data_IF_112099628275
#
_entry.id   IF_112099628275
#
_cell.length_a   1.000
_cell.length_b   1.000
_cell.length_c   1.000
_cell.angle_alpha   90.00
_cell.angle_beta   90.00
_cell.angle_gamma   90.00
#
_symmetry.space_group_name_H-M   'P 1'
#
loop_
_entity.id
_entity.type
_entity.pdbx_description
1 polymer ?
#
# COMPACT_ATOMS: atom_id res chain seq x y z
N UNK A 1 3.37 -18.38 10.13
CA UNK A 1 3.48 -16.81 10.77
C UNK A 1 2.39 -16.46 9.54
N UNK A 2 1.25 -16.00 10.34
CA UNK A 2 0.40 -14.79 9.29
C UNK A 2 1.10 -13.70 8.92
N UNK A 3 1.58 -13.18 7.62
CA UNK A 3 1.93 -12.05 6.93
C UNK A 3 0.67 -10.74 7.38
N UNK A 4 -0.25 -11.10 7.93
CA UNK A 4 -1.55 -10.21 8.41
C UNK A 4 -0.80 -9.12 9.04
N UNK A 5 -0.22 -8.74 10.05
CA UNK A 5 0.99 -7.72 10.83
C UNK A 5 1.33 -6.85 9.72
N UNK A 6 2.26 -7.29 9.15
CA UNK A 6 3.14 -6.76 8.02
C UNK A 6 2.18 -5.62 6.80
N UNK A 7 1.30 -6.42 6.69
CA UNK A 7 0.02 -5.68 5.97
C UNK A 7 -0.69 -4.70 6.03
N UNK A 8 -1.06 -4.93 7.32
CA UNK A 8 -1.59 -3.63 8.21
C UNK A 8 -0.42 -2.79 8.71
N UNK A 9 0.44 -2.65 8.60
CA UNK A 9 1.69 -1.85 8.77
C UNK A 9 2.33 -1.26 7.48
N UNK A 10 2.27 -1.93 6.72
CA UNK A 10 2.05 -1.10 5.16
C UNK A 10 0.83 -0.67 5.00
N UNK A 11 -0.10 -0.72 5.17
CA UNK A 11 -1.22 -0.34 4.99
C UNK A 11 -1.19 1.09 5.73
N UNK A 12 -0.91 1.30 6.85
CA UNK A 12 -0.67 2.23 7.91
C UNK A 12 0.52 3.28 6.85
N UNK A 13 1.60 2.79 6.93
CA UNK A 13 3.22 3.68 6.22
C UNK A 13 2.04 4.39 4.82
N UNK A 14 1.72 3.55 3.58
CA UNK A 14 0.79 4.05 2.59
C UNK A 14 -0.49 5.05 2.94
N UNK A 15 -0.99 4.99 4.23
CA UNK A 15 -1.82 6.26 4.62
C UNK A 15 -1.15 7.35 4.74
N UNK A 16 0.13 7.08 6.15
CA UNK A 16 1.27 7.81 6.61
C UNK A 16 1.75 8.82 5.16
N UNK A 17 1.88 8.10 3.86
CA UNK A 17 2.95 8.75 2.93
C UNK A 17 2.30 9.52 2.37
N UNK A 18 0.64 9.25 1.92
CA UNK A 18 -0.47 10.07 1.19
C UNK A 18 -0.38 11.25 1.93
N UNK A 19 -0.87 11.08 3.13
CA UNK A 19 -1.00 12.27 3.81
C UNK A 19 0.35 13.35 4.19
N UNK A 20 1.01 12.89 4.14
CA UNK A 20 2.24 13.58 4.51
C UNK A 20 3.27 13.89 3.11
N UNK A 21 3.27 13.62 2.54
CA UNK A 21 3.74 13.49 1.23
C UNK A 21 3.24 13.02 -0.41
N UNK A 22 2.24 13.76 -0.35
CA UNK A 22 1.22 13.51 -1.50
C UNK A 22 1.94 13.83 -2.75
N UNK A 23 2.92 14.36 -3.37
CA UNK A 23 3.90 14.50 -4.55
C UNK A 23 4.92 12.89 -4.94
N UNK A 24 4.75 12.62 -3.83
CA UNK A 24 5.77 11.25 -3.27
C UNK A 24 4.85 10.10 -3.97
N UNK A 25 3.59 10.31 -3.30
CA UNK A 25 2.58 9.62 -3.36
C UNK A 25 1.94 9.79 -4.80
N UNK A 26 1.85 10.67 -5.24
CA UNK A 26 1.35 10.33 -6.87
C UNK A 26 2.39 9.56 -7.73
N UNK A 27 3.72 9.67 -6.67
CA UNK A 27 4.23 9.10 -8.19
C UNK A 27 4.47 7.50 -7.89
N UNK A 28 3.79 7.14 -6.56
CA UNK A 28 4.08 6.03 -6.36
C UNK A 28 2.73 5.05 -7.07
N UNK A 29 1.68 5.83 -7.00
CA UNK A 29 0.36 5.70 -7.46
C UNK A 29 0.13 5.38 -9.23
N UNK A 30 1.14 5.79 -9.85
CA UNK A 30 1.63 5.81 -11.26
C UNK A 30 1.96 4.56 -11.54
N UNK A 31 2.69 3.67 -10.75
CA UNK A 31 3.07 2.25 -10.81
C UNK A 31 1.91 1.23 -10.37
N UNK A 32 0.98 1.66 -10.08
CA UNK A 32 -0.05 0.54 -9.36
C UNK A 32 -1.30 0.30 -10.48
N UNK A 33 -1.32 1.55 -11.31
CA UNK A 33 -2.59 1.57 -12.31
C UNK A 33 -1.55 0.90 -13.52
N UNK A 34 -0.08 1.04 -13.80
CA UNK A 34 0.45 0.20 -14.69
C UNK A 34 -0.03 -0.77 -15.41
N UNK A 35 -1.01 -0.98 -16.36
CA UNK A 35 -1.58 -2.52 -16.72
C UNK A 35 -0.51 -2.52 -17.61
N UNK A 36 0.61 -3.98 -17.53
CA UNK A 36 1.78 -4.29 -18.11
C UNK A 36 1.23 -4.34 -19.86
N UNK A 37 -0.15 -4.65 -19.92
CA UNK A 37 -0.72 -4.83 -21.25
C UNK A 37 -0.98 -3.30 -22.37
N UNK A 38 -0.95 -2.17 -21.21
CA UNK A 38 -1.49 -0.89 -22.00
C UNK A 38 -0.37 -0.33 -23.12
N UNK A 39 -0.49 -0.15 -24.27
CA UNK A 39 0.62 0.16 -24.64
C UNK A 39 0.58 2.18 -24.68
N UNK A 40 1.77 2.70 -24.10
CA UNK A 40 1.63 3.70 -23.88
C UNK A 40 1.44 4.74 -24.61
N UNK A 41 0.55 5.71 -24.63
CA UNK A 41 -0.30 6.84 -25.62
C UNK A 41 1.11 7.64 -25.74
N UNK A 42 1.75 8.06 -27.22
CA UNK A 42 2.72 8.79 -27.33
C UNK A 42 1.70 10.48 -28.07
N UNK A 43 1.43 10.97 -26.97
CA UNK A 43 0.20 12.04 -27.31
C UNK A 43 0.14 13.08 -26.34
N UNK A 44 0.85 13.90 -26.37
CA UNK A 44 1.25 15.45 -26.30
C UNK A 44 0.22 16.11 -26.65
N UNK A 45 -1.10 16.50 -25.86
CA UNK A 45 -1.69 16.55 -26.24
C UNK A 45 -3.08 17.78 -24.85
N UNK A 46 -3.98 18.56 -24.95
CA UNK A 46 -4.24 19.23 -23.88
C UNK A 46 -5.48 18.43 -23.55
N UNK A 47 -5.87 16.88 -24.23
CA UNK A 47 -6.93 16.24 -23.62
C UNK A 47 -5.75 14.99 -22.36
N UNK A 48 -4.48 14.83 -22.60
CA UNK A 48 -4.06 14.16 -21.63
C UNK A 48 -4.41 14.65 -19.85
N UNK A 49 -4.26 16.36 -19.73
CA UNK A 49 -3.95 16.78 -19.17
C UNK A 49 -5.36 16.92 -18.09
N UNK A 50 -6.30 16.71 -19.23
CA UNK A 50 -7.68 16.43 -18.92
C UNK A 50 -7.95 15.13 -17.71
N UNK A 51 -7.81 14.26 -18.50
CA UNK A 51 -7.71 12.61 -18.28
C UNK A 51 -6.75 12.61 -17.14
N UNK A 52 -5.71 12.89 -16.43
CA UNK A 52 -5.20 12.87 -15.18
C UNK A 52 -5.76 13.62 -14.52
N UNK A 53 -6.57 14.45 -14.44
CA UNK A 53 -7.32 15.67 -13.58
C UNK A 53 -8.36 14.70 -13.31
N UNK A 54 -8.61 13.75 -14.36
CA UNK A 54 -10.15 12.84 -13.61
C UNK A 54 -9.69 11.75 -12.94
N UNK A 55 -8.42 11.08 -13.45
CA UNK A 55 -7.92 9.87 -12.61
C UNK A 55 -7.40 10.12 -11.44
N UNK A 56 -6.90 11.42 -11.11
CA UNK A 56 -6.47 12.00 -9.80
C UNK A 56 -7.15 12.35 -8.90
N UNK A 57 -8.99 12.70 -9.05
CA UNK A 57 -10.22 12.65 -8.78
C UNK A 57 -10.93 11.30 -8.39
N UNK A 58 -10.33 10.36 -8.81
CA UNK A 58 -10.95 8.87 -8.71
C UNK A 58 -10.25 8.24 -7.75
N UNK A 59 -8.64 8.71 -7.43
CA UNK A 59 -7.60 7.63 -6.68
C UNK A 59 -7.77 8.75 -5.28
N UNK A 60 -8.40 9.65 -4.97
CA UNK A 60 -8.77 10.46 -3.84
C UNK A 60 -9.83 9.80 -2.59
N UNK A 61 -10.43 8.97 -3.31
CA UNK A 61 -11.77 8.07 -3.02
C UNK A 61 -11.50 6.83 -2.88
N UNK A 62 -10.58 6.27 -3.73
CA UNK A 62 -10.48 4.49 -3.94
C UNK A 62 -9.35 4.54 -2.36
N UNK A 63 -10.29 3.61 -1.26
CA UNK A 63 -9.74 2.60 -0.31
C UNK A 63 -8.88 2.12 -1.12
N UNK A 64 -7.55 1.91 -0.39
CA UNK A 64 -6.04 1.15 -0.94
C UNK A 64 -6.41 -0.12 -0.63
N UNK A 65 -7.00 -0.81 -1.63
CA UNK A 65 -6.92 -2.31 -1.80
C UNK A 65 -5.47 -3.03 -1.42
N UNK A 66 -5.10 -3.39 -0.38
CA UNK A 66 -4.25 -4.54 0.13
C UNK A 66 -3.70 -5.47 -1.30
N UNK A 67 -4.93 -5.61 -1.97
CA UNK A 67 -4.54 -6.94 -2.75
C UNK A 67 -3.77 -6.19 -4.10
N UNK A 68 -3.30 -5.46 -4.44
CA UNK A 68 -2.91 -4.45 -5.74
C UNK A 68 -2.03 -3.84 -4.91
N UNK A 69 -0.76 -4.15 -4.55
CA UNK A 69 0.12 -3.19 -3.58
C UNK A 69 1.48 -3.38 -4.80
N UNK A 70 2.05 -1.89 -5.09
CA UNK A 70 2.68 -1.94 -5.85
C UNK A 70 4.03 -2.46 -5.59
N UNK A 71 4.95 -2.84 -6.55
CA UNK A 71 6.58 -3.56 -6.18
C UNK A 71 7.34 -2.96 -5.01
N UNK A 72 7.48 -1.59 -4.80
CA UNK A 72 7.82 -1.08 -3.54
C UNK A 72 7.36 -1.93 -2.21
N UNK A 73 6.17 -2.05 -1.73
CA UNK A 73 5.61 -3.02 -0.90
C UNK A 73 6.44 -3.93 -0.40
N UNK A 74 7.04 -4.54 -1.36
CA UNK A 74 7.99 -5.43 -0.92
C UNK A 74 9.30 -4.97 -0.13
N UNK A 75 9.92 -3.97 -0.37
CA UNK A 75 11.15 -3.47 -0.23
C UNK A 75 10.25 -2.87 1.07
N UNK A 76 9.46 -2.33 1.41
CA UNK A 76 8.79 -1.85 2.76
C UNK A 76 8.75 -2.58 3.59
N UNK A 77 7.49 -3.77 3.43
CA UNK A 77 7.37 -5.37 4.07
C UNK A 77 8.81 -6.13 4.51
N UNK A 78 10.07 -5.90 3.75
CA UNK A 78 11.14 -6.57 4.33
C UNK A 78 11.48 -5.55 5.64
N UNK A 79 11.45 -3.97 5.31
CA UNK A 79 11.88 -3.33 6.32
C UNK A 79 11.04 -3.25 7.78
N UNK A 80 9.96 -4.01 7.65
CA UNK A 80 8.87 -4.22 8.96
C UNK A 80 9.39 -5.27 9.23
N UNK A 81 9.33 -6.02 8.79
CA UNK A 81 9.55 -7.70 9.06
C UNK A 81 10.72 -7.69 9.93
N UNK A 82 11.82 -7.59 8.97
CA UNK A 82 13.28 -7.53 9.53
C UNK A 82 13.72 -6.23 10.66
N UNK A 83 12.79 -5.15 11.38
CA UNK A 83 13.08 -3.70 11.76
C UNK A 83 14.13 -3.39 11.32
N UNK A 84 14.66 -3.23 9.83
CA UNK A 84 15.28 -2.59 9.50
C UNK A 84 17.03 -3.30 9.26
N UNK A 85 16.91 -4.21 9.92
CA UNK A 85 18.12 -5.56 9.87
C UNK A 85 18.23 -5.48 8.47
N UNK A 86 19.28 -5.27 7.90
CA UNK A 86 20.00 -5.50 6.29
C UNK A 86 19.65 -4.94 5.29
N UNK A 87 19.11 -3.33 6.14
CA UNK A 87 18.21 -2.43 4.62
C UNK A 87 19.34 -1.08 5.17
N UNK A 88 19.57 -1.26 6.40
CA UNK A 88 20.22 0.11 6.79
C UNK A 88 21.52 -0.23 6.75
N UNK A 89 22.47 0.33 6.94
CA UNK A 89 23.69 0.44 7.56
C UNK A 89 23.95 0.16 9.17
N UNK A 90 24.90 -0.86 9.46
CA UNK A 90 24.18 -1.94 11.10
C UNK A 90 24.54 -0.40 12.30
N UNK A 91 25.78 0.74 12.03
CA UNK A 91 25.50 1.57 12.93
C UNK A 91 24.26 2.38 13.15
N UNK A 92 23.56 2.51 11.87
CA UNK A 92 22.31 2.90 11.52
C UNK A 92 21.00 1.97 12.54
N UNK A 93 21.02 1.23 11.68
CA UNK A 93 20.16 -0.04 12.55
C UNK A 93 20.37 0.12 14.27
N UNK A 94 21.68 0.12 14.50
CA UNK A 94 21.53 0.30 16.06
C UNK A 94 20.81 0.88 16.82
N UNK A 95 21.34 2.22 16.30
CA UNK A 95 20.70 3.63 16.41
C UNK A 95 19.12 3.84 16.54
N UNK A 96 18.42 2.92 15.61
CA UNK A 96 17.20 3.17 15.37
C UNK A 96 16.29 2.25 16.84
N UNK A 97 17.43 1.21 16.84
CA UNK A 97 16.99 0.00 17.86
C UNK A 97 17.22 0.69 18.94
N UNK A 98 17.86 1.61 19.52
CA UNK A 98 18.20 2.00 20.85
C UNK A 98 16.86 2.53 21.35
N UNK A 99 16.15 3.09 20.07
CA UNK A 99 14.98 4.25 20.17
C UNK A 99 13.80 3.37 19.96
N UNK A 100 13.72 2.13 19.50
CA UNK A 100 12.62 1.39 19.00
C UNK A 100 12.68 0.64 20.14
N UNK A 101 13.21 0.28 20.93
CA UNK A 101 13.14 -0.57 22.59
C UNK A 101 12.17 0.49 23.48
N UNK A 102 12.73 1.71 23.27
CA UNK A 102 12.88 2.85 24.54
C UNK A 102 10.88 3.63 23.84
N UNK A 103 10.71 3.50 22.67
CA UNK A 103 9.60 4.77 22.26
C UNK A 103 8.51 3.52 21.32
N UNK A 104 9.04 2.40 21.58
CA UNK A 104 7.90 1.35 20.93
C UNK A 104 7.92 1.54 18.70
N UNK A 105 6.94 0.87 18.32
CA UNK A 105 7.25 0.84 17.17
C UNK A 105 6.75 1.58 16.16
N UNK A 106 6.29 2.78 16.99
CA UNK A 106 6.66 4.31 16.18
C UNK A 106 7.65 4.76 15.87
N UNK A 107 8.57 4.15 16.02
CA UNK A 107 10.09 4.71 15.46
C UNK A 107 10.36 3.88 13.76
N UNK A 108 9.84 2.95 14.03
CA UNK A 108 9.69 2.01 12.39
C UNK A 108 9.10 2.86 11.78
N UNK A 109 7.89 3.57 12.03
CA UNK A 109 7.28 4.37 11.08
C UNK A 109 7.97 5.57 10.22
N UNK A 110 8.66 6.34 11.63
CA UNK A 110 9.15 7.44 11.51
C UNK A 110 10.75 7.51 10.86
N UNK A 111 11.42 6.68 10.95
CA UNK A 111 12.08 6.14 10.25
C UNK A 111 11.91 5.57 8.66
N UNK A 112 10.65 5.14 8.69
CA UNK A 112 10.38 4.99 6.88
C UNK A 112 9.94 5.72 6.25
N UNK A 113 8.92 6.62 6.79
CA UNK A 113 8.88 7.67 6.42
C UNK A 113 10.02 8.68 6.06
N UNK A 114 10.76 8.76 6.98
CA UNK A 114 12.38 9.83 6.84
C UNK A 114 12.91 9.25 5.65
N UNK A 115 13.37 7.77 5.61
CA UNK A 115 13.27 7.77 4.43
C UNK A 115 12.86 8.05 2.99
N UNK A 116 11.96 7.82 2.75
CA UNK A 116 10.77 8.76 1.90
C UNK A 116 10.98 9.92 1.52
N UNK A 117 11.12 10.83 2.93
CA UNK A 117 11.15 11.87 2.87
C UNK A 117 12.46 12.94 2.19
N UNK A 118 13.75 11.96 2.76
CA UNK A 118 15.03 12.08 1.80
C UNK A 118 15.19 11.66 0.75
N UNK A 119 14.51 10.57 0.02
CA UNK A 119 14.49 10.61 -1.67
C UNK A 119 13.54 11.19 -2.11
N UNK A 120 12.79 11.64 -1.66
CA UNK A 120 11.35 12.53 -2.37
C UNK A 120 11.97 13.69 -3.24
N UNK A 121 13.26 14.09 -3.54
CA UNK A 121 13.66 14.54 -5.27
C UNK A 121 13.57 13.65 -6.01
N UNK A 122 14.15 12.50 -5.73
CA UNK A 122 14.52 11.08 -6.20
C UNK A 122 13.63 10.60 -6.68
N UNK A 123 12.86 10.19 -5.93
CA UNK A 123 11.31 9.56 -6.51
C UNK A 123 10.85 10.76 -7.19
N UNK A 124 10.38 11.74 -7.08
CA UNK A 124 10.12 12.57 -8.03
C UNK A 124 10.56 13.07 -9.38
N UNK A 125 11.66 12.48 -9.78
CA UNK A 125 12.58 12.80 -10.96
C UNK A 125 12.57 11.63 -11.76
N UNK A 126 12.26 9.82 -10.52
CA UNK A 126 11.48 8.92 -12.11
C UNK A 126 10.90 9.45 -12.86
N UNK A 127 11.91 8.83 -14.26
CA UNK A 127 10.90 8.87 -15.29
C UNK A 127 10.28 7.63 -15.81
N UNK A 128 10.56 6.66 -15.71
CA UNK A 128 10.14 5.33 -15.52
C UNK A 128 9.88 4.43 -14.48
N UNK A 129 8.82 4.19 -14.36
CA UNK A 129 7.90 3.56 -12.77
C UNK A 129 9.09 2.57 -13.15
N UNK A 130 9.35 1.19 -14.10
CA UNK A 130 10.24 0.36 -13.40
C UNK A 130 11.16 0.67 -12.81
N UNK A 131 11.99 1.60 -12.63
CA UNK A 131 12.97 2.09 -11.82
C UNK A 131 12.55 2.23 -9.96
N UNK A 132 11.30 2.85 -9.81
CA UNK A 132 11.36 3.34 -8.79
C UNK A 132 11.26 2.10 -7.56
N UNK A 133 11.29 0.91 -7.93
CA UNK A 133 11.81 -0.21 -7.19
C UNK A 133 13.18 0.15 -6.80
N UNK A 134 13.85 -0.23 -7.36
CA UNK A 134 15.42 -0.21 -7.69
C UNK A 134 15.60 1.16 -6.48
N UNK A 135 15.33 2.39 -6.86
CA UNK A 135 15.82 3.68 -6.19
C UNK A 135 15.12 3.14 -4.53
N UNK A 136 13.62 2.93 -4.62
CA UNK A 136 13.53 3.27 -2.67
C UNK A 136 13.95 1.73 -1.98
N UNK A 137 14.80 0.95 -2.96
CA UNK A 137 15.58 -0.14 -2.49
C UNK A 137 16.62 0.31 -1.88
N UNK A 138 17.44 0.77 -2.83
CA UNK A 138 18.79 1.69 -2.91
C UNK A 138 18.97 2.93 -1.71
N UNK A 139 17.58 3.38 -1.15
CA UNK A 139 17.77 4.67 -0.29
C UNK A 139 18.63 4.66 0.98
N UNK A 140 17.60 3.24 1.90
CA UNK A 140 18.04 3.29 3.06
C UNK A 140 19.67 3.06 3.18
N UNK A 141 20.25 2.45 2.42
CA UNK A 141 21.57 2.11 1.96
C UNK A 141 22.66 2.80 2.77
N UNK A 142 22.32 4.42 1.98
CA UNK A 142 22.69 5.62 2.15
C UNK A 142 22.86 6.22 3.54
N UNK A 143 22.12 6.12 4.18
CA UNK A 143 22.43 6.62 5.51
C UNK A 143 23.09 6.19 6.69
N UNK A 144 23.89 6.70 6.24
CA UNK A 144 25.57 5.95 6.95
C UNK A 144 25.54 6.81 8.46
N UNK A 145 25.24 8.21 8.12
CA UNK A 145 24.37 9.19 9.45
C UNK A 145 23.30 8.27 10.23
N UNK A 146 23.83 8.18 11.14
CA UNK A 146 22.74 7.48 12.24
C UNK A 146 21.97 8.88 12.93
N UNK A 147 23.04 9.70 13.22
CA UNK A 147 22.45 11.45 14.02
C UNK A 147 21.68 11.87 13.15
N UNK A 148 22.01 11.93 12.00
CA UNK A 148 21.12 12.84 10.87
C UNK A 148 19.77 12.17 10.60
N UNK A 149 19.84 10.87 10.41
CA UNK A 149 18.86 10.26 10.59
C UNK A 149 17.68 10.55 11.85
N UNK A 150 18.49 10.56 13.09
CA UNK A 150 17.41 10.32 13.99
C UNK A 150 17.34 11.73 14.05
N UNK A 151 18.10 12.73 14.11
CA UNK A 151 17.25 14.31 14.32
C UNK A 151 16.58 14.64 13.41
N UNK A 152 16.15 14.25 11.69
CA UNK A 152 15.45 13.71 10.70
C UNK A 152 14.03 13.58 11.51
N UNK A 153 13.89 12.38 11.27
CA UNK A 153 13.03 11.73 12.08
C UNK A 153 12.25 12.77 13.66
N UNK A 154 12.99 13.11 14.17
CA UNK A 154 12.32 14.12 15.74
C UNK A 154 12.75 15.45 15.39
N UNK A 155 12.72 16.24 14.28
CA UNK A 155 12.62 17.82 14.17
C UNK A 155 11.63 18.16 13.97
N UNK A 156 11.27 18.99 14.76
CA UNK A 156 9.96 19.70 15.53
C UNK A 156 9.10 20.63 13.99
N UNK A 157 9.85 20.48 13.18
CA UNK A 157 9.54 21.35 12.12
C UNK A 157 9.45 20.39 10.40
N UNK A 158 8.54 20.22 10.28
CA UNK A 158 8.43 19.08 8.63
C UNK A 158 8.86 17.44 8.95
N UNK A 159 8.84 17.29 10.49
CA UNK A 159 8.84 15.88 10.46
C UNK A 159 8.20 15.16 11.36
N UNK A 160 8.15 13.63 11.03
CA UNK A 160 6.69 12.91 11.56
C UNK A 160 6.74 12.90 13.38
N UNK A 161 7.71 13.86 14.01
CA UNK A 161 7.53 14.22 15.76
C UNK A 161 5.56 14.00 15.97
N UNK A 162 4.85 14.11 15.00
CA UNK A 162 3.67 13.95 15.60
C UNK A 162 3.00 12.96 15.87
N UNK A 163 3.54 11.82 14.90
CA UNK A 163 3.23 10.36 14.72
C UNK A 163 3.75 9.92 16.25
N UNK A 164 2.60 9.82 17.15
CA UNK A 164 2.73 8.85 18.39
C UNK A 164 2.61 7.27 18.58
N UNK A 165 2.64 6.67 19.59
CA UNK A 165 2.46 5.40 19.82
C UNK A 165 1.04 5.34 19.35
N UNK A 166 -0.01 5.75 20.34
CA UNK A 166 -1.22 6.15 20.06
C UNK A 166 -2.20 6.28 19.14
N UNK A 167 -1.79 7.20 18.18
CA UNK A 167 -1.81 7.33 16.77
C UNK A 167 -1.49 6.06 15.83
N UNK A 168 -0.07 5.60 15.84
CA UNK A 168 -0.04 4.45 15.08
C UNK A 168 -1.12 3.23 15.33
N UNK A 169 -1.33 2.86 16.86
CA UNK A 169 -2.05 1.39 17.12
C UNK A 169 -3.39 1.93 16.61
N UNK A 170 -4.02 3.14 16.63
CA UNK A 170 -5.47 3.75 16.44
C UNK A 170 -5.23 2.97 14.75
N UNK A 171 -4.46 3.13 14.34
CA UNK A 171 -4.37 3.48 12.57
C UNK A 171 -4.39 2.05 12.28
N UNK A 172 -3.64 1.38 12.82
CA UNK A 172 -3.27 -0.40 13.03
C UNK A 172 -4.57 -1.02 13.07
N UNK A 173 -5.74 -0.56 14.59
CA UNK A 173 -6.62 -0.79 14.81
C UNK A 173 -7.87 -0.83 13.45
N UNK A 174 -8.03 0.31 13.11
CA UNK A 174 -9.14 1.11 11.69
C UNK A 174 -8.51 0.23 10.42
N UNK A 175 -7.39 -0.07 10.25
CA UNK A 175 -6.86 -0.87 9.01
C UNK A 175 -7.35 -2.31 9.66
N UNK A 176 -6.87 -2.93 10.84
CA UNK A 176 -7.65 -4.40 11.05
C UNK A 176 -9.10 -4.88 10.83
N UNK A 177 -9.58 -3.82 11.17
CA UNK A 177 -11.70 -3.35 11.31
C UNK A 177 -11.66 -3.57 9.91
N UNK A 178 -11.40 -2.76 9.18
CA UNK A 178 -12.18 -2.32 7.52
C UNK A 178 -11.56 -4.00 6.84
N UNK A 179 -10.13 -4.76 7.13
CA UNK A 179 -9.89 -5.80 6.84
C UNK A 179 -10.78 -6.96 7.01
N UNK A 180 -11.02 -7.03 8.22
CA UNK A 180 -12.45 -8.25 8.55
C UNK A 180 -13.76 -7.33 8.39
N UNK A 181 -14.16 -5.93 7.73
CA UNK A 181 -15.51 -5.91 7.36
C UNK A 181 -15.37 -6.64 5.79
N UNK A 182 -14.20 -5.54 5.08
CA UNK A 182 -14.36 -6.29 3.80
C UNK A 182 -14.07 -7.73 3.49
N UNK A 183 -13.66 -8.62 4.48
CA UNK A 183 -13.36 -9.72 4.04
C UNK A 183 -15.21 -10.29 4.11
N UNK A 184 -15.93 -9.84 5.35
CA UNK A 184 -17.23 -9.98 6.02
C UNK A 184 -18.17 -9.80 4.79
N UNK A 185 -18.06 -8.75 4.04
CA UNK A 185 -18.65 -8.58 3.04
C UNK A 185 -18.60 -9.49 1.59
N UNK A 186 -17.16 -9.66 1.52
CA UNK A 186 -17.08 -10.88 0.82
C UNK A 186 -17.57 -11.98 0.80
N UNK A 187 -17.68 -12.36 2.08
CA UNK A 187 -18.09 -14.03 2.65
C UNK A 187 -19.90 -13.63 2.26
N UNK A 188 -20.62 -12.86 2.97
CA UNK A 188 -21.86 -12.88 2.65
C UNK A 188 -22.32 -12.37 1.07
N UNK A 189 -21.72 -11.52 -0.15
CA UNK A 189 -21.68 -11.74 -1.43
C UNK A 189 -21.15 -13.39 -2.13
N UNK A 190 -20.49 -14.06 -1.73
CA UNK A 190 -20.66 -15.49 -2.24
C UNK A 190 -21.84 -16.51 -1.25
N UNK A 191 -22.15 -16.20 -0.37
CA UNK A 191 -23.53 -17.16 -0.19
C UNK A 191 -24.59 -16.30 -0.70
N UNK A 192 -24.46 -15.03 -0.95
CA UNK A 192 -26.12 -14.17 -1.48
C UNK A 192 -26.05 -15.08 -2.78
N UNK A 193 -24.56 -15.11 -3.58
CA UNK A 193 -24.81 -15.47 -5.17
C UNK A 193 -24.75 -17.33 -5.64
N UNK A 194 -24.43 -18.08 -4.51
CA UNK A 194 -24.72 -19.50 -4.10
C UNK A 194 -26.07 -19.36 -3.71
N UNK A 195 -26.93 -18.93 -3.28
CA UNK A 195 -28.65 -19.28 -3.41
C UNK A 195 -29.48 -18.72 -4.50
N UNK A 196 -28.59 -17.59 -5.31
CA UNK A 196 -29.65 -17.21 -6.20
C UNK A 196 -29.20 -18.28 -7.58
N UNK A 197 -27.84 -18.66 -7.90
CA UNK A 197 -27.05 -19.46 -9.09
C UNK A 197 -27.99 -21.07 -8.65
N UNK A 198 -28.20 -21.30 -7.43
CA UNK A 198 -29.35 -22.56 -6.80
C UNK A 198 -30.34 -22.48 -7.73
N UNK A 199 -30.77 -21.54 -7.79
CA UNK A 199 -32.98 -21.39 -8.39
C UNK A 199 -32.82 -21.65 -9.64
N UNK A 200 -31.71 -21.65 -10.22
CA UNK A 200 -31.85 -21.75 -12.32
C UNK A 200 -31.23 -22.98 -13.20
N UNK A 201 -31.28 -23.99 -12.08
CA UNK A 201 -31.00 -25.25 -12.87
C UNK A 201 -32.69 -26.49 -12.63
N UNK A 202 -33.48 -26.18 -12.65
CA UNK A 202 -34.70 -26.87 -13.19
C UNK A 202 -35.56 -26.39 -14.09
N UNK A 203 -35.49 -26.07 -15.25
CA UNK A 203 -36.81 -25.60 -16.34
C UNK A 203 -35.80 -26.77 -17.70
N UNK A 204 -35.82 -28.46 -17.44
CA UNK A 204 -36.57 -29.20 -18.70
C UNK A 204 -37.59 -30.05 -18.41
N UNK A 205 -38.76 -29.79 -18.96
CA UNK A 205 -40.26 -30.07 -18.78
C UNK A 205 -40.62 -31.79 -19.62
N UNK A 206 -41.17 -32.68 -18.47
CA UNK A 206 -41.99 -33.64 -19.08
C UNK A 206 -42.03 -33.94 -20.16
N UNK A 207 -41.38 -34.41 -21.34
CA UNK A 207 -42.29 -35.19 -22.60
C UNK A 207 -43.30 -36.33 -21.62
N UNK A 208 -44.82 -35.76 -22.43
CA UNK A 208 -46.12 -37.42 -22.46
C UNK A 208 -45.50 -38.03 -23.03
N UNK A 209 -46.07 -39.38 -22.12
CA UNK A 209 -46.13 -40.73 -23.16
C UNK A 209 -47.90 -40.52 -23.99
N UNK A 210 -47.47 -41.13 -25.28
CA UNK A 210 -48.53 -41.48 -25.90
C UNK A 210 -49.05 -42.73 -25.53
N UNK A 211 -50.20 -42.97 -25.19
CA UNK A 211 -51.31 -44.22 -24.72
C UNK A 211 -51.61 -45.11 -26.31
N UNK A 212 -51.34 -46.46 -26.45
CA UNK A 212 -51.68 -46.95 -27.17
C UNK A 212 -53.11 -47.27 -26.93
N UNK A 213 -53.76 -47.71 -27.92
CA UNK A 213 -55.11 -48.14 -27.88
C UNK A 213 -55.25 -49.27 -28.96
N UNK A 214 -56.15 -50.08 -28.91
CA UNK A 214 -56.13 -51.50 -29.49
C UNK A 214 -57.00 -50.86 -31.24
#
# INVERSE_FOLDING_TARGET
>A
MSLEGSKVDLGVLMGAIRESMPAVWAKIGDEMDGDPNESRPTTSGASAAKKARSRRKHMANKSVSTDRLPPITLCMTAWFMSCFIGTLPIETTLRVWDVFFLESSKTLFRVALTIFKLGEAEIKAIADPMEMFSVVQAMPRRLIDANALMESCYKRRNAFGHLNQETIDALRQERRDKTQLDRDKLAGHVTDGESKVRRKNTLFGRRPKRDASA
#
